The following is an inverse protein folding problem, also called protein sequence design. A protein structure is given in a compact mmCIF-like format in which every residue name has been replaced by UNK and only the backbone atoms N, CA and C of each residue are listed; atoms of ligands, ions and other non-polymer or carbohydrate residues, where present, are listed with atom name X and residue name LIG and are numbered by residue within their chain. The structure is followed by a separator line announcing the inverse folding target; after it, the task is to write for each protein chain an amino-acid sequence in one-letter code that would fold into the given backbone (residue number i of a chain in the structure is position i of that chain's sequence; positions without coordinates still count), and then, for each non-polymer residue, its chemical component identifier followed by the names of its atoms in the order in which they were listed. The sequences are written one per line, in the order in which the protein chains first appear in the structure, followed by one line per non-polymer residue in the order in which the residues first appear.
data_IF_374387175543
#
_entry.id   IF_374387175543
#
_cell.length_a   1.000
_cell.length_b   1.000
_cell.length_c   1.000
_cell.angle_alpha   90.00
_cell.angle_beta   90.00
_cell.angle_gamma   90.00
#
_symmetry.space_group_name_H-M   'P 1'
#
loop_
_entity.id
_entity.type
_entity.pdbx_description
1 polymer ?
#
# COMPACT_ATOMS: atom_id res chain seq x y z
N UNK A 1 -2.72 -4.18 16.52
CA UNK A 1 -1.31 -5.26 16.54
C UNK A 1 -0.73 -4.92 15.21
N UNK A 2 0.36 -4.66 15.09
CA UNK A 2 0.96 -3.93 13.95
C UNK A 2 1.02 -5.73 12.49
N UNK A 3 1.20 -4.76 11.59
CA UNK A 3 1.21 -6.01 10.49
C UNK A 3 2.49 -6.33 9.39
N UNK A 4 3.21 -6.30 10.55
CA UNK A 4 4.74 -6.62 10.09
C UNK A 4 5.27 -5.68 9.10
N UNK A 5 6.34 -6.04 8.11
CA UNK A 5 7.01 -5.43 7.22
C UNK A 5 6.06 -5.72 5.79
N UNK A 6 6.24 -4.46 4.61
CA UNK A 6 5.77 -4.83 3.55
C UNK A 6 6.31 -4.12 2.82
N UNK A 7 6.03 -4.49 1.14
CA UNK A 7 6.82 -3.62 -0.09
C UNK A 7 5.59 -3.17 -0.72
N UNK A 8 5.31 -1.64 -0.77
CA UNK A 8 4.66 -0.83 -1.56
C UNK A 8 5.03 0.30 -2.57
N UNK A 9 4.40 0.53 -3.34
CA UNK A 9 4.35 1.54 -4.57
C UNK A 9 3.94 2.61 -4.13
N UNK A 10 5.19 3.67 -3.31
CA UNK A 10 4.56 4.35 -2.82
C UNK A 10 4.29 5.97 -3.55
N UNK A 11 3.86 6.78 -3.70
CA UNK A 11 3.02 7.86 -4.71
C UNK A 11 3.48 8.69 -4.35
N UNK A 12 3.85 9.94 -5.00
CA UNK A 12 4.02 11.18 -4.79
C UNK A 12 2.23 12.07 -5.50
N UNK A 13 1.55 11.95 -4.13
CA UNK A 13 0.33 12.50 -3.96
C UNK A 13 0.16 13.09 -3.08
N UNK A 14 -0.80 14.41 -3.07
CA UNK A 14 -0.78 15.36 -1.68
C UNK A 14 -2.02 15.09 -1.65
N UNK A 15 -2.44 15.35 -0.17
CA UNK A 15 -3.75 15.36 0.50
C UNK A 15 -3.95 13.91 1.43
N UNK A 16 -2.92 12.73 1.22
CA UNK A 16 -3.13 11.63 2.45
C UNK A 16 -3.28 12.33 3.33
N UNK A 17 -3.87 11.84 4.71
CA UNK A 17 -4.09 12.75 5.84
C UNK A 17 -3.32 11.90 6.84
N UNK A 18 -3.30 10.63 6.93
CA UNK A 18 -2.82 9.33 7.74
C UNK A 18 -1.79 8.87 7.78
N UNK A 19 -1.39 8.60 6.64
CA UNK A 19 0.06 7.66 6.29
C UNK A 19 0.54 8.25 5.12
N UNK A 20 1.81 7.53 4.82
CA UNK A 20 2.52 7.46 3.39
C UNK A 20 1.09 6.96 2.16
N UNK A 21 1.17 8.20 1.41
CA UNK A 21 0.75 7.57 0.20
C UNK A 21 1.12 6.36 -0.85
N UNK A 22 -0.02 5.25 -1.30
CA UNK A 22 1.21 4.13 -1.81
C UNK A 22 -0.37 3.20 -2.44
N UNK A 23 0.00 2.11 -2.97
CA UNK A 23 -0.56 1.11 -2.97
C UNK A 23 0.41 -0.26 -2.43
N UNK A 24 -0.55 -1.06 -2.10
CA UNK A 24 0.18 -1.99 -1.05
C UNK A 24 0.74 -3.33 -2.63
N UNK A 25 1.99 -3.59 -2.71
CA UNK A 25 2.08 -4.87 -3.39
C UNK A 25 2.01 -6.18 -2.49
N UNK A 26 2.42 -6.18 -1.49
CA UNK A 26 2.94 -7.46 -0.61
C UNK A 26 2.80 -6.76 0.67
N UNK A 27 2.40 -7.63 2.26
CA UNK A 27 2.47 -7.02 3.46
C UNK A 27 2.53 -8.19 4.43
N UNK A 28 2.85 -8.08 5.79
CA UNK A 28 2.69 -9.46 6.53
C UNK A 28 4.13 -10.00 6.63
N UNK A 29 5.35 -9.70 5.88
CA UNK A 29 6.62 -10.09 6.10
C UNK A 29 7.34 -9.87 7.22
N UNK A 30 8.13 -11.16 7.56
CA UNK A 30 9.73 -10.69 8.11
C UNK A 30 9.93 -9.26 7.43
N UNK A 31 10.82 -8.60 8.22
CA UNK A 31 12.17 -7.70 7.38
C UNK A 31 13.04 -8.22 6.50
N UNK A 32 13.41 -9.57 6.45
CA UNK A 32 14.16 -9.83 5.47
C UNK A 32 13.50 -10.75 4.18
N UNK A 33 12.59 -10.94 4.32
CA UNK A 33 11.21 -11.43 2.92
C UNK A 33 11.66 -9.85 2.46
N UNK A 34 10.43 -8.84 3.59
CA UNK A 34 10.27 -7.99 2.59
C UNK A 34 11.69 -6.89 1.62
N UNK A 35 12.80 -7.00 1.87
CA UNK A 35 13.94 -7.03 1.80
C UNK A 35 14.24 -7.64 0.23
N UNK A 36 14.11 -8.81 0.49
CA UNK A 36 14.48 -9.75 -0.96
C UNK A 36 12.93 -10.05 -1.98
N UNK A 37 11.72 -9.30 -1.34
CA UNK A 37 11.24 -9.22 -2.21
C UNK A 37 10.93 -7.90 -2.99
N UNK A 38 11.69 -6.94 -2.63
CA UNK A 38 12.02 -5.86 -2.85
C UNK A 38 12.85 -5.65 -3.96
N UNK A 39 14.09 -6.41 -3.51
CA UNK A 39 15.10 -6.67 -4.57
C UNK A 39 15.17 -7.11 -5.86
N UNK A 40 14.20 -8.42 -5.67
CA UNK A 40 13.84 -8.92 -6.84
C UNK A 40 12.84 -8.26 -7.83
N UNK A 41 11.99 -7.10 -7.47
CA UNK A 41 11.00 -6.32 -8.17
C UNK A 41 11.74 -5.39 -8.45
N UNK A 42 12.69 -4.84 -7.71
CA UNK A 42 13.28 -3.63 -8.85
C UNK A 42 14.74 -4.33 -9.98
N UNK A 43 15.03 -5.25 -9.56
CA UNK A 43 15.96 -6.42 -10.40
C UNK A 43 15.13 -6.46 -11.63
N UNK A 44 13.24 -6.55 -11.86
CA UNK A 44 12.97 -7.05 -13.08
C UNK A 44 12.11 -6.11 -13.15
N UNK A 45 12.06 -4.61 -12.16
CA UNK A 45 11.29 -3.77 -13.12
C UNK A 45 12.12 -2.00 -13.14
N UNK A 46 13.12 -2.36 -11.81
CA UNK A 46 13.43 -1.28 -11.60
C UNK A 46 12.59 -0.21 -10.81
N UNK A 47 12.91 0.38 -10.02
CA UNK A 47 13.01 1.73 -8.40
C UNK A 47 11.22 2.04 -8.58
N UNK A 48 11.30 2.86 -9.94
CA UNK A 48 10.35 3.58 -10.58
C UNK A 48 9.77 3.07 -11.69
N UNK A 49 8.08 2.85 -11.44
CA UNK A 49 7.11 2.42 -11.65
C UNK A 49 5.92 2.99 -12.09
N UNK A 50 5.02 2.68 -13.48
CA UNK A 50 3.82 3.19 -13.91
C UNK A 50 2.66 2.29 -12.69
N UNK A 51 1.68 3.38 -12.39
CA UNK A 51 0.35 2.72 -12.39
C UNK A 51 -0.42 3.77 -12.70
N UNK A 52 -1.73 3.02 -13.10
CA UNK A 52 -2.94 3.85 -13.85
C UNK A 52 -4.19 3.72 -12.62
N UNK A 53 -4.45 4.89 -12.16
CA UNK A 53 -5.62 4.98 -10.91
C UNK A 53 -6.63 5.40 -11.64
N UNK A 54 -7.89 5.02 -11.00
CA UNK A 54 -9.10 5.37 -11.55
C UNK A 54 -9.88 5.82 -10.28
N UNK A 55 -10.03 6.93 -10.30
CA UNK A 55 -10.90 7.44 -9.04
C UNK A 55 -12.53 7.44 -8.79
N UNK A 56 -13.25 7.30 -10.21
CA UNK A 56 -14.22 6.66 -10.47
C UNK A 56 -14.85 5.37 -9.26
N UNK A 57 -14.07 4.72 -8.77
CA UNK A 57 -14.11 3.46 -8.34
C UNK A 57 -13.53 3.75 -6.49
N UNK A 58 -14.35 3.88 -5.38
CA UNK A 58 -14.05 4.51 -4.19
C UNK A 58 -14.79 3.17 -3.54
N UNK A 59 -14.08 2.89 -2.59
CA UNK A 59 -14.55 2.03 -1.39
C UNK A 59 -14.20 2.56 0.13
N UNK A 60 -15.04 2.42 1.28
CA UNK A 60 -14.76 1.92 2.35
C UNK A 60 -14.28 0.48 2.95
N UNK A 61 -13.56 0.50 3.23
CA UNK A 61 -12.36 -1.28 3.43
C UNK A 61 -12.92 -1.11 5.02
N UNK A 62 -13.65 -1.79 5.77
CA UNK A 62 -14.23 -2.71 7.01
C UNK A 62 -12.34 -2.99 7.60
N UNK A 63 -12.96 -2.23 9.11
CA UNK A 63 -11.88 -3.21 9.69
C UNK A 63 -11.17 -4.44 9.27
N UNK A 64 -10.32 -5.36 9.93
CA UNK A 64 -9.45 -6.35 9.46
C UNK A 64 -9.72 -6.68 7.95
N UNK A 65 -9.80 -5.55 6.90
CA UNK A 65 -9.42 -5.92 5.26
C UNK A 65 -8.80 -7.52 5.06
N UNK A 66 -7.03 -7.25 5.62
CA UNK A 66 -6.56 -8.40 5.25
C UNK A 66 -6.58 -9.72 6.25
N UNK A 67 -6.72 -11.02 5.79
CA UNK A 67 -6.10 -12.32 6.45
C UNK A 67 -5.77 -12.40 7.92
N UNK A 68 -4.71 -11.45 7.20
CA UNK A 68 -3.98 -11.72 8.84
C UNK A 68 -4.07 -10.64 10.06
N UNK A 69 -4.62 -9.51 9.06
CA UNK A 69 -4.68 -8.14 9.65
C UNK A 69 -5.80 -8.09 10.67
N UNK A 70 -5.35 -7.87 12.17
CA UNK A 70 -6.29 -7.48 13.41
C UNK A 70 -6.64 -5.92 14.03
N UNK A 71 -6.26 -4.76 12.52
CA UNK A 71 -6.79 -3.49 12.62
C UNK A 71 -8.16 -3.21 13.03
N UNK A 72 -8.77 -2.50 13.65
CA UNK A 72 -9.75 -1.46 14.00
C UNK A 72 -9.95 -0.85 13.30
N UNK A 73 -9.04 -0.26 11.93
CA UNK A 73 -9.56 0.80 11.10
C UNK A 73 -10.69 0.40 10.28
N UNK A 74 -11.49 1.92 9.76
CA UNK A 74 -11.83 1.81 8.53
C UNK A 74 -10.84 2.80 7.57
N UNK A 75 -10.92 2.55 6.43
CA UNK A 75 -10.23 3.32 5.28
C UNK A 75 -11.27 3.57 4.00
N UNK A 76 -10.63 5.25 4.44
CA UNK A 76 -10.90 5.55 3.01
C UNK A 76 -10.63 5.26 1.32
N UNK A 77 -10.82 4.52 0.29
CA UNK A 77 -9.98 4.25 -0.22
C UNK A 77 -10.20 5.06 -2.01
N UNK A 78 -9.54 6.24 -2.02
CA UNK A 78 -9.43 6.88 -3.26
C UNK A 78 -10.17 6.72 -4.61
N UNK A 79 -8.94 5.66 -4.70
CA UNK A 79 -9.19 4.34 -6.04
C UNK A 79 -8.66 2.93 -5.63
N UNK A 80 -9.78 1.73 -5.73
CA UNK A 80 -10.26 0.58 -5.26
C UNK A 80 -9.56 0.02 -6.36
N UNK A 81 -8.98 0.49 -7.85
CA UNK A 81 -8.49 -0.34 -8.94
C UNK A 81 -7.49 0.20 -9.35
N UNK A 82 -6.50 0.13 -8.55
CA UNK A 82 -4.91 0.81 -9.37
C UNK A 82 -4.02 -0.48 -9.68
N UNK A 83 -4.02 -0.06 -11.41
CA UNK A 83 -3.26 -1.08 -12.13
C UNK A 83 -1.77 -0.63 -12.27
N UNK A 84 -0.92 -1.75 -11.72
CA UNK A 84 0.70 -1.18 -11.75
C UNK A 84 0.95 -2.39 -12.79
N UNK A 85 1.40 -1.35 -13.56
CA UNK A 85 2.19 -1.90 -14.63
C UNK A 85 3.99 -2.28 -14.60
N UNK A 86 4.03 -3.80 -14.06
CA UNK A 86 5.05 -4.52 -13.80
C UNK A 86 4.81 -5.80 -13.65
N UNK A 87 5.68 -6.58 -14.10
CA UNK A 87 6.24 -7.95 -13.68
C UNK A 87 6.06 -7.82 -12.39
N UNK A 88 5.12 -9.48 -11.91
CA UNK A 88 5.60 -9.95 -10.60
C UNK A 88 6.46 -11.03 -10.13
N UNK A 89 6.97 -10.67 -9.40
CA UNK A 89 8.18 -11.81 -8.73
C UNK A 89 7.35 -13.11 -8.74
N UNK A 90 8.25 -14.39 -8.44
CA UNK A 90 7.54 -15.48 -8.86
C UNK A 90 7.61 -16.47 -7.69
N UNK A 91 7.40 -16.10 -6.32
CA UNK A 91 7.48 -16.45 -4.85
C UNK A 91 6.66 -15.58 -4.36
N UNK A 92 5.11 -15.01 -4.41
CA UNK A 92 4.40 -15.04 -3.19
C UNK A 92 3.80 -15.56 -1.85
N UNK A 93 4.37 -16.77 -2.04
CA UNK A 93 4.30 -17.66 -0.43
C UNK A 93 4.18 -17.14 0.79
N UNK A 94 3.32 -17.33 1.80
CA UNK A 94 3.85 -16.85 3.20
C UNK A 94 3.56 -14.97 3.15
N UNK A 95 3.13 -14.38 2.14
CA UNK A 95 2.86 -12.94 2.74
C UNK A 95 1.22 -12.79 1.87
N UNK A 96 0.79 -11.60 2.57
CA UNK A 96 -0.67 -11.19 2.45
C UNK A 96 -0.65 -10.02 1.17
N UNK A 97 -1.69 -10.47 0.12
CA UNK A 97 -1.69 -9.85 -1.28
C UNK A 97 -2.98 -8.80 -0.83
N UNK A 98 -2.93 -7.57 -1.61
CA UNK A 98 -4.42 -6.86 -1.64
C UNK A 98 -5.14 -7.73 -3.12
N UNK A 99 -6.71 -7.71 -2.30
CA UNK A 99 -7.32 -8.14 -3.65
C UNK A 99 -7.11 -7.74 -4.57
N UNK A 100 -7.54 -6.13 -4.23
CA UNK A 100 -7.04 -5.19 -5.31
C UNK A 100 -6.07 -4.22 -4.94
N UNK A 101 -5.19 -3.99 -5.44
CA UNK A 101 -3.97 -2.73 -5.46
C UNK A 101 -5.17 -1.47 -5.17
N UNK A 102 -5.19 -0.52 -4.16
CA UNK A 102 -6.24 0.51 -3.68
C UNK A 102 -5.04 1.55 -3.20
N UNK A 103 -5.38 2.96 -3.31
CA UNK A 103 -4.79 3.52 -2.79
C UNK A 103 -5.83 4.03 -1.30
N UNK A 104 -5.43 4.14 -0.40
CA UNK A 104 -6.66 4.79 1.12
C UNK A 104 -5.61 6.45 1.58
N UNK A 105 -7.13 7.30 1.89
CA UNK A 105 -6.02 8.76 1.48
C UNK A 105 -6.84 9.08 2.93
N UNK A 106 -7.08 8.50 3.90
CA UNK A 106 -7.78 8.22 5.33
C UNK A 106 -7.83 6.93 5.96
N UNK A 107 -7.65 6.52 7.37
CA UNK A 107 -8.24 5.54 8.07
C UNK A 107 -8.72 6.64 9.47
N UNK A 108 -9.52 5.69 9.96
CA UNK A 108 -10.43 5.92 11.46
C UNK A 108 -10.94 4.77 11.66
N UNK A 109 -11.30 4.79 13.03
CA UNK A 109 -11.62 3.93 14.38
C UNK A 109 -12.88 4.36 13.85
N UNK A 110 -13.74 5.34 13.62
CA UNK A 110 -15.21 4.66 13.33
C UNK A 110 -15.50 5.71 12.01
N UNK A 111 -15.96 4.75 10.63
CA UNK A 111 -16.78 5.50 9.57
C UNK A 111 -17.42 6.82 9.61
N UNK A 112 -17.91 7.20 10.25
CA UNK A 112 -18.77 8.40 10.62
C UNK A 112 -17.44 9.82 10.41
N UNK A 113 -16.24 9.51 10.90
CA UNK A 113 -14.87 10.53 10.47
C UNK A 113 -14.82 10.27 9.36
N UNK A 114 -14.72 9.45 8.03
CA UNK A 114 -14.14 9.61 7.14
C UNK A 114 -14.85 10.69 6.15
N UNK A 115 -13.88 11.38 5.69
CA UNK A 115 -14.65 12.42 4.33
C UNK A 115 -14.29 11.85 3.02
N UNK A 116 -14.64 11.14 2.89
CA UNK A 116 -14.79 10.28 1.13
C UNK A 116 -15.56 11.56 0.09
N UNK A 117 -14.33 11.60 -0.63
CA UNK A 117 -14.84 12.08 -1.39
C UNK A 117 -14.86 11.31 -3.47
N UNK A 118 -15.57 11.69 -5.00
CA UNK A 118 -15.56 10.92 -5.91
C UNK A 118 -15.36 12.29 -6.46
N UNK A 119 -13.98 11.45 -7.53
CA UNK A 119 -14.04 11.66 -8.73
C UNK A 119 -14.10 10.74 -9.64
N UNK A 120 -14.54 11.63 -10.64
CA UNK A 120 -14.77 10.85 -12.07
C UNK A 120 -13.44 11.43 -12.74
N UNK A 121 -12.03 10.49 -12.75
CA UNK A 121 -10.74 10.88 -13.33
C UNK A 121 -9.82 9.77 -13.35
N UNK A 122 -9.21 9.40 -14.18
CA UNK A 122 -8.35 8.62 -14.41
C UNK A 122 -6.69 9.69 -14.72
N UNK A 123 -5.84 8.72 -13.52
CA UNK A 123 -4.43 9.40 -13.83
C UNK A 123 -3.04 8.37 -14.22
N UNK A 124 -2.10 8.88 -14.80
CA UNK A 124 -1.21 7.56 -14.72
C UNK A 124 0.14 8.58 -14.21
N UNK A 125 0.56 7.71 -13.09
CA UNK A 125 1.64 8.16 -11.89
C UNK A 125 2.65 7.27 -12.12
N UNK A 126 3.93 7.84 -11.48
CA UNK A 126 4.84 7.05 -11.54
C UNK A 126 5.26 7.34 -9.88
N UNK A 127 5.14 5.97 -9.36
CA UNK A 127 5.52 5.72 -7.81
C UNK A 127 6.81 4.95 -7.78
N UNK A 128 7.22 4.88 -6.32
CA UNK A 128 8.85 4.56 -6.68
C UNK A 128 8.42 3.38 -5.85
N UNK A 129 8.82 1.78 -5.93
CA UNK A 129 9.36 0.74 -5.02
C UNK A 129 9.53 0.92 -3.75
N UNK A 130 9.44 1.01 -2.78
CA UNK A 130 10.31 0.91 -1.12
C UNK A 130 9.22 -0.31 -0.36
N UNK A 131 10.45 -0.43 0.60
CA UNK A 131 10.03 -1.27 1.99
C UNK A 131 9.29 -0.67 3.07
N UNK A 132 8.63 -1.20 3.41
CA UNK A 132 7.76 -0.31 5.02
C UNK A 132 8.12 -1.02 5.87
N UNK A 133 8.14 -0.30 7.24
CA UNK A 133 7.76 -0.57 8.70
C UNK A 133 6.45 -0.53 9.04
N UNK A 134 5.61 -1.14 8.97
CA UNK A 134 3.78 -1.14 9.30
C UNK A 134 3.45 -2.18 10.81
N UNK A 135 4.48 -2.38 11.60
CA UNK A 135 4.39 -2.86 12.80
C UNK A 135 3.66 -1.76 14.19
N UNK A 136 3.35 -0.61 13.62
CA UNK A 136 3.08 0.27 14.13
C UNK A 136 0.98 0.08 14.31
N UNK A 137 -0.08 0.18 14.97
CA UNK A 137 -1.29 0.04 14.56
C UNK A 137 -1.72 1.77 14.73
N UNK A 138 -0.86 2.65 14.44
CA UNK A 138 -1.25 3.85 14.25
C UNK A 138 -0.45 4.53 12.77
N UNK A 139 -1.50 4.45 11.47
CA UNK A 139 -0.97 4.74 11.25
C UNK A 139 0.47 5.83 10.52
N UNK A 140 0.17 6.66 10.98
CA UNK A 140 0.92 7.67 11.10
C UNK A 140 2.58 7.57 11.59
N UNK A 141 2.53 6.33 11.75
CA UNK A 141 3.71 6.31 12.37
C UNK A 141 4.73 4.87 11.28
N UNK A 142 3.63 4.62 10.56
CA UNK A 142 4.16 3.96 9.03
C UNK A 142 5.47 4.44 8.60
N UNK A 143 6.94 3.38 8.04
CA UNK A 143 7.72 4.54 7.63
C UNK A 143 8.47 3.56 6.51
N UNK A 144 9.06 4.11 5.52
CA UNK A 144 9.58 3.70 4.57
C UNK A 144 11.30 3.07 5.17
N UNK A 145 11.69 2.26 4.90
CA UNK A 145 12.64 1.68 5.61
C UNK A 145 14.25 1.48 4.64
N UNK A 146 15.23 1.42 4.97
CA UNK A 146 15.96 1.57 3.84
C UNK A 146 17.46 0.60 4.66
N UNK A 147 17.73 -0.81 3.83
CA UNK A 147 19.20 -1.22 4.57
C UNK A 147 20.56 -0.81 3.73
N UNK A 148 21.16 -0.17 4.37
CA UNK A 148 22.33 -0.20 3.56
C UNK A 148 22.80 -1.42 3.06
N UNK A 149 22.82 -1.40 1.86
CA UNK A 149 23.78 -2.80 1.07
C UNK A 149 25.21 -2.80 1.89
N UNK A 150 25.36 -3.56 2.53
CA UNK A 150 27.42 -3.77 3.58
C UNK A 150 28.05 -4.14 2.33
#
# INVERSE_FOLDING_TARGET
MGYGYGVWLVLQINGVKTHIPHTTIACNMTEDDAFTLYNEFIELNGKNIRCTIDLSDYVILTPNYYANSKDQLYGWCWAYNVNIIAALPSDQNNMDLPERHHISMQYEKEKALLCPEQKDMVYSLIGSIEVVDIRSDIPSEWNIITRELQ
#
